data_IF_962970465009
#
_entry.id   IF_962970465009
#
_cell.length_a   1.000
_cell.length_b   1.000
_cell.length_c   1.000
_cell.angle_alpha   90.00
_cell.angle_beta   90.00
_cell.angle_gamma   90.00
#
_symmetry.space_group_name_H-M   'P 1'
#
loop_
_entity.id
_entity.type
_entity.pdbx_description
1 polymer ?
#
# COMPACT_ATOMS: atom_id res chain seq x y z
N UNK A 1 13.36 6.64 -17.46
CA UNK A 1 13.59 7.89 -16.74
C UNK A 1 13.05 8.17 -15.86
N UNK A 2 13.36 8.47 -14.55
CA UNK A 2 12.47 8.58 -13.41
C UNK A 2 11.75 10.12 -13.49
N UNK A 3 10.32 9.50 -13.52
CA UNK A 3 9.25 11.11 -13.44
C UNK A 3 9.46 11.83 -12.02
N UNK A 4 9.06 12.73 -12.32
CA UNK A 4 9.23 13.57 -10.95
C UNK A 4 7.85 14.36 -10.67
N UNK A 5 7.31 14.48 -9.47
CA UNK A 5 6.12 15.17 -8.83
C UNK A 5 6.49 16.62 -8.45
N UNK A 6 6.03 17.70 -8.77
CA UNK A 6 6.73 19.04 -8.78
C UNK A 6 5.64 19.64 -7.73
N UNK A 7 6.82 21.01 -7.67
CA UNK A 7 5.85 21.76 -6.46
C UNK A 7 4.62 22.57 -7.23
N UNK A 8 4.77 22.32 -8.90
CA UNK A 8 3.57 23.06 -9.59
C UNK A 8 2.74 22.35 -10.03
N UNK A 9 2.75 20.53 -9.85
CA UNK A 9 1.69 19.77 -9.82
C UNK A 9 0.77 19.85 -8.60
N UNK A 10 1.18 20.36 -7.37
CA UNK A 10 1.15 20.57 -6.19
C UNK A 10 -0.04 21.76 -5.86
N UNK A 11 0.75 22.86 -6.35
CA UNK A 11 0.06 23.94 -6.81
C UNK A 11 -1.57 23.94 -7.48
N UNK A 12 -1.65 23.04 -8.12
CA UNK A 12 -2.78 22.49 -9.07
C UNK A 12 -3.88 22.12 -8.25
N UNK A 13 -3.45 21.97 -6.99
CA UNK A 13 -4.74 21.22 -6.07
C UNK A 13 -5.39 22.64 -5.76
N UNK A 14 -4.98 24.25 -5.47
CA UNK A 14 -5.61 24.49 -5.10
C UNK A 14 -6.76 25.73 -6.42
N UNK A 15 -6.26 24.92 -7.45
CA UNK A 15 -7.20 25.56 -8.70
C UNK A 15 -8.59 25.06 -8.86
N UNK A 16 -8.62 23.27 -8.40
CA UNK A 16 -10.06 22.52 -8.70
C UNK A 16 -10.40 22.36 -7.33
N UNK A 17 -11.96 22.39 -7.42
CA UNK A 17 -12.68 21.24 -6.14
C UNK A 17 -11.81 20.06 -6.02
N UNK A 18 -11.96 19.79 -4.42
CA UNK A 18 -11.36 19.03 -4.19
C UNK A 18 -12.26 17.44 -4.04
N UNK A 19 -11.63 16.47 -4.70
CA UNK A 19 -12.13 15.31 -4.80
C UNK A 19 -12.40 14.46 -3.27
N UNK A 20 -12.75 14.94 -2.56
CA UNK A 20 -13.53 14.74 -1.26
C UNK A 20 -14.28 13.39 -1.65
N UNK A 21 -13.61 12.22 0.00
CA UNK A 21 -14.65 11.08 0.26
C UNK A 21 -15.81 11.81 0.99
N UNK A 22 -17.18 11.40 1.61
CA UNK A 22 -17.81 11.23 2.33
C UNK A 22 -17.52 11.12 3.57
N UNK A 23 -18.10 12.04 4.14
CA UNK A 23 -17.39 11.65 5.86
C UNK A 23 -18.20 10.54 6.72
N UNK A 24 -17.59 10.09 7.51
CA UNK A 24 -17.99 8.04 7.64
C UNK A 24 -18.11 8.60 8.55
N UNK A 25 -19.72 8.04 8.98
CA UNK A 25 -20.19 8.02 9.87
C UNK A 25 -20.17 6.92 11.24
N UNK A 26 -19.16 7.10 12.26
CA UNK A 26 -18.76 6.68 13.35
C UNK A 26 -19.91 5.69 14.09
N UNK A 27 -20.95 6.38 13.72
CA UNK A 27 -22.09 5.08 14.20
C UNK A 27 -22.86 3.76 13.41
N UNK A 28 -22.19 3.99 12.41
CA UNK A 28 -22.25 2.83 11.24
C UNK A 28 -20.96 1.90 10.96
N UNK A 29 -19.61 1.87 11.99
CA UNK A 29 -18.60 2.01 12.01
C UNK A 29 -18.79 0.19 12.40
N UNK A 30 -18.64 -0.81 11.73
CA UNK A 30 -18.40 -2.47 12.38
C UNK A 30 -17.18 -3.05 12.34
N UNK A 31 -16.44 -3.28 13.10
CA UNK A 31 -15.21 -4.64 13.47
C UNK A 31 -15.18 -5.86 12.59
N UNK A 32 -14.36 -6.05 11.65
CA UNK A 32 -14.24 -6.88 11.06
C UNK A 32 -14.17 -8.23 12.33
N UNK A 33 -12.97 -8.06 13.23
CA UNK A 33 -12.77 -8.67 13.93
C UNK A 33 -12.55 -8.35 14.95
N UNK A 34 -13.74 -8.39 16.02
CA UNK A 34 -14.09 -7.67 17.54
C UNK A 34 -12.41 -7.98 18.43
N UNK A 35 -12.17 -6.83 18.98
CA UNK A 35 -10.71 -7.25 19.68
C UNK A 35 -9.42 -7.05 18.81
N UNK A 36 -9.35 -6.66 17.81
CA UNK A 36 -8.08 -6.48 16.81
C UNK A 36 -8.09 -5.46 15.73
N UNK A 37 -7.26 -4.50 15.82
CA UNK A 37 -7.17 -3.60 15.06
C UNK A 37 -6.57 -4.10 13.41
N UNK A 38 -7.95 -3.67 12.58
CA UNK A 38 -7.07 -4.07 11.20
C UNK A 38 -6.68 -2.90 10.40
N UNK A 39 -5.75 -2.86 9.29
CA UNK A 39 -5.15 -1.45 8.49
C UNK A 39 -4.43 -2.52 7.39
N UNK A 40 -4.03 -1.54 6.35
CA UNK A 40 -3.55 -2.45 5.07
C UNK A 40 -4.20 -3.49 4.64
N UNK A 41 -5.02 -3.30 4.00
CA UNK A 41 -5.89 -4.12 3.60
C UNK A 41 -5.38 -4.81 2.22
N UNK A 42 -4.93 -5.79 1.78
CA UNK A 42 -5.45 -5.81 -0.11
C UNK A 42 -5.60 -7.73 -0.47
N UNK A 43 -6.46 -7.94 -1.39
CA UNK A 43 -6.77 -9.10 -2.13
C UNK A 43 -5.53 -9.66 -2.37
N UNK A 44 -5.66 -10.81 -2.27
CA UNK A 44 -5.26 -11.73 -3.42
C UNK A 44 -5.29 -11.57 -5.14
N UNK A 45 -4.31 -11.23 -5.67
CA UNK A 45 -4.73 -11.11 -7.16
C UNK A 45 -4.08 -12.06 -8.27
N UNK A 46 -4.55 -12.18 -9.13
CA UNK A 46 -3.50 -13.19 -9.95
C UNK A 46 -2.65 -12.14 -10.96
N UNK A 47 -1.39 -12.53 -11.69
CA UNK A 47 -0.68 -11.92 -12.28
C UNK A 47 -0.84 -10.78 -13.39
N UNK A 48 -2.11 -10.78 -13.70
CA UNK A 48 -2.89 -9.83 -14.35
C UNK A 48 -3.35 -8.91 -13.70
N UNK A 49 -3.80 -8.74 -12.54
CA UNK A 49 -3.66 -7.76 -11.61
C UNK A 49 -5.31 -7.91 -11.26
N UNK A 50 -5.97 -9.17 -11.84
CA UNK A 50 -7.39 -9.35 -11.45
C UNK A 50 -7.30 -10.02 -9.78
N UNK A 51 -8.19 -9.55 -9.14
CA UNK A 51 -8.92 -9.75 -8.00
C UNK A 51 -9.24 -11.20 -7.65
N UNK A 52 -8.12 -12.28 -7.46
CA UNK A 52 -8.51 -13.48 -7.23
C UNK A 52 -9.62 -14.52 -6.58
N UNK A 53 -10.32 -14.97 -7.17
CA UNK A 53 -11.60 -15.92 -6.99
C UNK A 53 -11.13 -17.37 -6.24
N UNK A 54 -11.12 -17.61 -4.57
CA UNK A 54 -10.26 -18.77 -4.10
C UNK A 54 -11.61 -19.32 -3.13
N UNK A 55 -12.17 -20.77 -3.84
CA UNK A 55 -12.80 -21.00 -3.11
C UNK A 55 -13.95 -20.57 -3.30
N UNK A 56 -15.34 -20.49 -2.44
CA UNK A 56 -16.56 -19.69 -2.53
C UNK A 56 -16.21 -18.07 -2.33
N UNK A 57 -15.04 -17.46 -2.18
CA UNK A 57 -15.28 -16.14 -2.00
C UNK A 57 -13.62 -15.71 -2.39
N UNK A 58 -13.04 -14.57 -1.84
CA UNK A 58 -11.82 -13.76 -2.11
C UNK A 58 -10.62 -14.02 -0.51
N UNK A 59 -9.32 -14.32 -0.84
CA UNK A 59 -8.44 -14.00 0.40
C UNK A 59 -7.85 -12.79 0.07
N UNK A 60 -7.75 -12.31 1.57
CA UNK A 60 -7.64 -10.93 1.23
C UNK A 60 -6.01 -11.35 2.79
N UNK A 61 -5.29 -10.78 2.62
CA UNK A 61 -4.21 -10.29 3.74
C UNK A 61 -4.57 -8.71 4.60
N UNK A 62 -4.17 -8.60 5.47
CA UNK A 62 -4.45 -7.51 6.13
C UNK A 62 -3.36 -7.22 7.60
N UNK A 63 -2.59 -5.93 7.69
CA UNK A 63 -2.29 -5.92 9.06
C UNK A 63 -2.87 -5.87 10.08
N UNK A 64 -2.23 -6.70 11.11
CA UNK A 64 -2.86 -6.27 12.61
C UNK A 64 -2.74 -7.04 13.29
N UNK A 65 -3.01 -6.22 14.72
CA UNK A 65 -2.64 -5.91 16.12
C UNK A 65 -3.74 -6.30 17.33
N UNK A 66 -3.58 -6.82 18.45
CA UNK A 66 -4.30 -6.76 19.14
C UNK A 66 -4.73 -5.23 19.50
N UNK A 67 -6.26 -5.28 19.70
CA UNK A 67 -7.04 -4.03 20.14
C UNK A 67 -6.33 -3.40 21.45
N UNK A 68 -5.36 -2.93 21.56
CA UNK A 68 -4.90 -2.58 23.12
C UNK A 68 -4.71 -1.17 23.14
N UNK A 69 -4.58 -0.05 23.92
CA UNK A 69 -4.08 1.22 24.45
C UNK A 69 -4.82 2.20 23.45
N UNK A 70 -3.12 2.85 22.93
CA UNK A 70 -3.07 4.04 22.01
C UNK A 70 -3.20 3.62 20.66
N UNK A 71 -4.45 3.33 19.63
CA UNK A 71 -3.61 3.25 17.95
C UNK A 71 -2.27 3.16 18.02
N UNK A 72 -1.33 4.05 17.53
CA UNK A 72 -0.40 4.44 17.17
C UNK A 72 0.91 3.24 17.23
N UNK A 73 0.45 2.76 18.67
CA UNK A 73 1.30 1.38 19.37
C UNK A 73 1.50 0.23 18.14
N UNK A 74 -0.09 0.21 17.68
CA UNK A 74 -0.21 -0.98 17.00
C UNK A 74 1.03 -1.26 15.49
N UNK A 75 1.53 0.14 15.27
CA UNK A 75 2.61 -0.08 14.26
C UNK A 75 4.13 -1.10 14.67
N UNK A 76 4.19 -1.39 16.07
CA UNK A 76 5.08 -1.65 16.90
C UNK A 76 4.68 -3.22 17.12
N UNK A 77 3.60 -3.75 16.59
CA UNK A 77 2.95 -5.10 17.01
C UNK A 77 2.50 -5.92 16.31
N UNK A 78 2.66 -5.01 14.80
CA UNK A 78 2.23 -5.71 13.17
C UNK A 78 2.58 -6.92 13.30
N UNK A 79 1.70 -7.70 12.50
CA UNK A 79 1.44 -8.84 12.19
C UNK A 79 0.17 -9.31 10.85
N UNK A 80 0.79 -10.07 10.08
CA UNK A 80 -0.05 -10.23 8.76
C UNK A 80 -1.17 -11.48 9.23
N UNK A 81 -2.16 -11.04 8.80
CA UNK A 81 -3.50 -11.66 9.11
C UNK A 81 -4.27 -12.27 7.88
N UNK A 82 -4.68 -13.41 7.73
CA UNK A 82 -5.21 -13.80 6.41
C UNK A 82 -6.57 -13.90 6.57
N UNK A 83 -7.53 -13.75 5.90
CA UNK A 83 -8.81 -13.33 5.83
C UNK A 83 -9.66 -13.76 4.60
N UNK A 84 -10.69 -14.72 4.49
CA UNK A 84 -11.71 -14.82 3.56
C UNK A 84 -12.94 -13.89 3.52
N UNK A 85 -12.93 -13.34 2.47
CA UNK A 85 -14.33 -12.89 2.17
C UNK A 85 -15.62 -13.95 1.32
N UNK A 86 -16.61 -14.28 1.96
CA UNK A 86 -17.54 -14.71 1.46
C UNK A 86 -19.16 -13.85 1.26
N UNK A 87 -19.87 -14.46 0.59
CA UNK A 87 -21.41 -13.72 0.89
C UNK A 87 -22.24 -13.36 1.97
N UNK A 88 -21.49 -14.41 2.93
CA UNK A 88 -21.44 -14.75 4.71
C UNK A 88 -20.95 -13.53 5.40
N UNK A 89 -20.06 -12.32 4.59
CA UNK A 89 -18.93 -11.91 5.56
C UNK A 89 -17.72 -12.19 5.54
N UNK A 90 -16.64 -12.09 6.50
CA UNK A 90 -15.66 -12.38 6.45
C UNK A 90 -15.04 -13.36 7.81
N UNK A 91 -14.39 -14.19 7.33
CA UNK A 91 -13.78 -15.27 8.12
C UNK A 91 -12.48 -14.73 8.08
N UNK A 92 -11.85 -15.40 9.60
CA UNK A 92 -10.77 -15.05 10.27
C UNK A 92 -9.74 -16.20 9.87
N UNK A 93 -8.79 -16.23 9.29
CA UNK A 93 -8.19 -17.51 8.86
C UNK A 93 -6.35 -17.86 9.86
N UNK A 94 -6.81 -16.88 10.48
CA UNK A 94 -5.36 -16.83 11.80
C UNK A 94 -3.98 -15.87 11.04
N UNK A 95 -2.99 -16.23 11.59
CA UNK A 95 -1.99 -15.45 11.29
C UNK A 95 -1.59 -15.90 10.19
N UNK A 96 -0.65 -15.05 9.11
CA UNK A 96 0.18 -15.66 8.27
C UNK A 96 1.23 -16.22 8.48
N UNK A 97 2.07 -15.93 9.67
CA UNK A 97 3.14 -16.58 9.94
C UNK A 97 3.51 -17.24 11.16
N UNK A 98 3.31 -18.21 11.70
CA UNK A 98 3.72 -18.67 12.94
C UNK A 98 4.77 -17.85 13.76
N UNK A 99 4.13 -17.74 14.98
CA UNK A 99 5.10 -17.36 15.94
C UNK A 99 6.76 -17.60 15.56
N UNK A 100 7.55 -16.66 15.79
CA UNK A 100 8.76 -16.89 15.56
C UNK A 100 9.39 -17.56 14.17
N UNK A 101 8.19 -17.27 13.22
CA UNK A 101 8.43 -17.67 11.98
C UNK A 101 9.26 -16.16 10.83
N UNK A 102 8.95 -15.29 11.03
CA UNK A 102 8.46 -14.14 10.15
C UNK A 102 10.12 -13.58 10.50
N UNK A 103 11.05 -12.73 9.88
CA UNK A 103 12.34 -12.65 9.94
C UNK A 103 12.42 -10.97 10.27
N UNK A 104 11.59 -10.64 10.32
CA UNK A 104 11.40 -8.91 11.01
C UNK A 104 10.80 -9.31 12.70
N UNK A 105 10.54 -8.17 13.65
CA UNK A 105 10.11 -7.69 14.61
C UNK A 105 8.59 -7.79 14.60
N UNK A 106 8.47 -7.04 13.49
CA UNK A 106 7.11 -6.50 12.88
C UNK A 106 6.73 -7.24 10.98
N UNK A 107 5.86 -7.25 11.09
CA UNK A 107 4.76 -7.80 9.94
C UNK A 107 4.65 -6.55 9.19
N UNK A 108 5.10 -6.08 7.94
CA UNK A 108 4.19 -4.86 6.85
C UNK A 108 3.74 -5.27 6.00
N UNK A 109 3.06 -4.16 5.60
CA UNK A 109 2.32 -4.75 4.21
C UNK A 109 3.35 -5.14 2.78
N UNK A 110 2.18 -5.00 2.25
CA UNK A 110 2.81 -5.24 0.46
C UNK A 110 1.34 -6.12 -0.33
N UNK A 111 2.02 -7.46 -1.12
CA UNK A 111 0.98 -7.63 -2.10
C UNK A 111 0.89 -9.23 -1.75
N UNK A 112 0.28 -9.97 -2.51
CA UNK A 112 -0.36 -11.07 -2.86
C UNK A 112 -0.82 -11.76 -4.17
N UNK A 113 -0.07 -13.07 -4.72
CA UNK A 113 -0.68 -13.36 -6.44
C UNK A 113 -1.04 -14.91 -6.40
N UNK A 114 -1.70 -15.26 -7.04
CA UNK A 114 -2.11 -16.43 -7.06
C UNK A 114 -2.16 -16.97 -8.55
N UNK A 115 -1.66 -17.76 -8.28
CA UNK A 115 -1.09 -19.18 -9.51
C UNK A 115 -2.16 -19.98 -9.78
N UNK A 116 -3.09 -19.59 -10.68
CA UNK A 116 -4.17 -21.19 -10.98
C UNK A 116 -3.46 -22.55 -11.00
N UNK A 117 -2.57 -22.53 -11.97
CA UNK A 117 -1.85 -23.32 -12.19
C UNK A 117 -1.54 -24.07 -11.55
N UNK A 118 -0.61 -23.61 -10.88
CA UNK A 118 0.27 -24.40 -9.84
C UNK A 118 -0.49 -24.50 -8.12
N UNK A 119 -1.37 -23.75 -7.81
CA UNK A 119 -2.23 -23.13 -6.92
C UNK A 119 -1.82 -22.92 -5.41
N UNK A 120 -0.97 -21.87 -6.07
CA UNK A 120 0.35 -21.31 -5.13
C UNK A 120 -0.02 -19.86 -4.84
N UNK A 121 0.22 -19.28 -3.51
CA UNK A 121 0.14 -17.96 -3.16
C UNK A 121 1.88 -17.88 -2.91
N UNK A 122 1.81 -16.61 -3.82
CA UNK A 122 3.25 -15.81 -3.60
C UNK A 122 2.97 -14.18 -2.80
N UNK A 123 3.27 -14.50 -1.44
CA UNK A 123 3.20 -13.47 -0.63
C UNK A 123 4.68 -12.39 -0.92
N UNK A 124 4.29 -11.43 -0.81
CA UNK A 124 5.51 -10.04 -1.50
C UNK A 124 5.21 -9.11 -0.01
N UNK A 125 6.01 -9.02 1.04
CA UNK A 125 5.70 -8.51 2.22
C UNK A 125 7.05 -7.58 2.83
N UNK A 126 6.52 -6.64 3.64
CA UNK A 126 8.17 -5.86 4.61
C UNK A 126 8.31 -6.29 5.98
N UNK A 127 9.55 -7.19 6.17
CA UNK A 127 9.76 -7.45 7.31
C UNK A 127 10.28 -5.54 8.25
N UNK A 128 10.00 -5.64 9.14
CA UNK A 128 10.41 -4.22 10.09
C UNK A 128 10.96 -5.06 11.24
N UNK A 129 12.34 -4.52 11.27
CA UNK A 129 13.19 -4.42 12.32
C UNK A 129 13.90 -5.76 12.33
N UNK A 130 14.52 -6.66 12.92
CA UNK A 130 14.84 -7.83 13.22
C UNK A 130 14.66 -8.82 14.28
N UNK A 131 13.96 -9.78 14.50
CA UNK A 131 13.03 -10.56 15.20
C UNK A 131 13.87 -10.46 16.82
N UNK A 132 15.25 -10.87 16.74
CA UNK A 132 15.86 -10.91 17.85
C UNK A 132 16.79 -9.88 18.12
N UNK A 133 16.27 -8.45 17.86
CA UNK A 133 17.21 -7.38 17.67
C UNK A 133 16.53 -6.29 18.34
N UNK A 134 17.88 -5.71 18.80
CA UNK A 134 16.60 -4.19 19.25
C UNK A 134 16.10 -3.42 18.57
N UNK A 135 15.17 -2.51 19.13
CA UNK A 135 14.18 -1.93 17.82
C UNK A 135 14.47 -1.37 17.11
N UNK A 136 14.19 -1.31 15.75
CA UNK A 136 14.55 -0.33 15.23
C UNK A 136 13.91 -0.11 13.92
N UNK A 137 13.66 0.74 12.83
CA UNK A 137 12.59 0.89 11.78
C UNK A 137 13.31 0.33 10.62
N UNK A 138 14.27 -0.46 11.17
CA UNK A 138 15.30 -1.32 9.69
C UNK A 138 13.99 -1.82 8.93
N UNK A 139 13.95 -1.70 7.64
CA UNK A 139 12.60 -1.89 6.25
C UNK A 139 13.34 -3.22 5.37
N UNK A 140 13.02 -4.13 5.22
CA UNK A 140 13.50 -5.40 4.18
C UNK A 140 11.91 -6.03 3.46
N UNK A 141 12.38 -6.12 1.91
CA UNK A 141 11.61 -6.81 1.62
C UNK A 141 11.63 -8.55 1.82
N UNK A 142 10.68 -9.36 1.06
CA UNK A 142 10.53 -10.64 1.40
C UNK A 142 9.70 -10.89 0.55
N UNK A 143 9.91 -12.47 0.00
CA UNK A 143 8.40 -13.33 -0.25
C UNK A 143 8.65 -14.85 0.24
N UNK A 144 7.25 -15.18 0.66
CA UNK A 144 6.98 -16.61 0.54
C UNK A 144 6.02 -16.54 0.23
N UNK A 145 5.54 -18.75 0.13
CA UNK A 145 5.00 -19.40 -0.89
C UNK A 145 4.25 -20.44 -0.25
N UNK A 146 2.69 -20.30 -0.69
CA UNK A 146 2.06 -21.26 0.34
C UNK A 146 0.88 -21.34 -0.75
N UNK A 147 0.99 -23.25 -0.45
CA UNK A 147 -0.45 -24.05 -1.45
C UNK A 147 -1.85 -23.72 -1.17
N UNK A 148 -2.28 -23.63 -1.90
CA UNK A 148 -3.93 -23.36 -2.02
C UNK A 148 -5.18 -24.62 -2.34
N UNK A 149 -5.36 -25.20 -1.60
CA UNK A 149 -6.72 -26.33 -1.23
C UNK A 149 -8.31 -25.59 -1.23
N UNK A 150 -8.71 -25.53 -2.48
CA UNK A 150 -10.05 -24.65 -2.15
C UNK A 150 -9.84 -23.26 -1.14
N UNK A 151 -10.02 -22.85 -0.20
CA UNK A 151 -10.33 -21.58 0.52
C UNK A 151 -8.87 -21.79 1.69
N UNK A 152 -8.34 -23.32 1.67
CA UNK A 152 -7.63 -23.72 2.70
C UNK A 152 -5.88 -22.94 2.06
N UNK A 153 -5.37 -22.22 2.90
CA UNK A 153 -3.84 -21.96 2.39
C UNK A 153 -2.94 -22.96 3.74
N UNK A 154 -2.35 -23.59 3.11
CA UNK A 154 -1.36 -24.22 3.25
C UNK A 154 0.00 -23.65 4.53
N UNK A 155 1.15 -24.35 4.94
CA UNK A 155 2.00 -23.75 5.57
C UNK A 155 2.86 -23.15 4.73
N UNK A 156 3.01 -21.39 5.32
CA UNK A 156 4.10 -20.82 4.05
C UNK A 156 5.24 -21.31 4.50
N UNK A 157 6.12 -21.49 3.18
CA UNK A 157 8.08 -21.17 3.15
C UNK A 157 8.71 -20.25 4.08
N UNK A 158 9.41 -20.51 4.43
CA UNK A 158 10.44 -19.93 4.73
C UNK A 158 10.51 -18.80 3.96
N UNK A 159 10.27 -17.15 4.57
CA UNK A 159 10.59 -16.13 4.00
C UNK A 159 12.22 -15.73 3.12
N UNK A 160 11.90 -15.11 2.08
CA UNK A 160 13.08 -15.19 1.23
C UNK A 160 13.42 -13.84 1.38
N UNK A 161 14.65 -12.91 1.69
CA UNK A 161 14.87 -11.55 1.32
C UNK A 161 14.99 -11.28 -0.15
N UNK A 162 14.45 -10.82 -0.34
CA UNK A 162 14.66 -9.87 -2.19
C UNK A 162 15.13 -8.65 -2.44
N UNK A 163 15.13 -8.16 -3.42
CA UNK A 163 15.77 -6.89 -3.69
C UNK A 163 16.45 -5.87 -2.63
N UNK A 164 17.59 -6.70 -1.91
CA UNK A 164 18.43 -6.22 -1.30
C UNK A 164 18.84 -4.80 -1.42
N UNK A 165 18.73 -3.86 0.01
CA UNK A 165 18.90 -2.13 -0.81
C UNK A 165 20.47 -2.54 -0.95
N UNK A 166 21.04 -2.09 -1.85
CA UNK A 166 22.57 -1.96 -1.66
C UNK A 166 22.84 -0.26 -1.73
N UNK A 167 21.65 0.77 -1.05
CA UNK A 167 22.37 2.37 -0.96
C UNK A 167 22.51 2.99 -2.36
N UNK A 168 22.62 2.31 -3.97
CA UNK A 168 22.87 2.88 -4.30
C UNK A 168 21.59 3.98 -5.24
N UNK A 169 20.23 3.50 -5.43
CA UNK A 169 19.26 4.34 -5.58
C UNK A 169 18.03 5.00 -4.40
N UNK A 170 18.10 3.62 -3.12
CA UNK A 170 17.52 4.21 -2.17
C UNK A 170 18.20 3.91 -0.82
N UNK A 171 17.71 4.99 0.31
CA UNK A 171 18.10 4.99 1.36
C UNK A 171 18.34 3.78 2.14
N UNK A 172 18.96 3.37 2.29
CA UNK A 172 19.30 1.78 3.40
C UNK A 172 18.84 2.73 4.69
N UNK A 173 17.74 1.48 4.94
CA UNK A 173 16.94 2.33 6.34
C UNK A 173 16.93 1.34 7.47
N UNK A 174 18.42 1.85 8.25
CA UNK A 174 18.98 1.00 9.45
C UNK A 174 18.33 2.21 10.78
N UNK A 175 17.65 2.81 10.76
CA UNK A 175 17.43 3.96 11.90
C UNK A 175 17.03 2.90 13.27
N UNK A 176 17.41 3.39 14.42
CA UNK A 176 17.16 2.64 15.29
C UNK A 176 15.94 3.81 16.19
N UNK A 177 15.60 5.07 15.80
CA UNK A 177 14.82 5.94 15.94
C UNK A 177 14.32 6.82 15.11
N UNK A 178 13.22 7.18 15.18
CA UNK A 178 11.73 7.71 14.24
C UNK A 178 10.65 8.01 14.90
N UNK A 179 9.56 8.98 14.12
CA UNK A 179 8.31 8.84 14.59
C UNK A 179 7.49 8.18 13.37
N UNK A 180 6.18 8.46 13.28
CA UNK A 180 5.24 8.54 12.40
C UNK A 180 5.72 9.67 11.21
N UNK A 181 5.72 9.83 9.84
CA UNK A 181 5.97 10.26 8.91
C UNK A 181 7.36 11.04 8.87
N UNK A 182 8.31 10.68 9.66
CA UNK A 182 9.88 10.79 9.85
C UNK A 182 10.58 9.94 9.25
N UNK A 183 10.34 8.87 9.04
CA UNK A 183 11.08 7.24 8.90
C UNK A 183 10.91 7.55 7.34
N UNK A 184 12.43 6.32 6.64
CA UNK A 184 12.48 6.70 5.43
C UNK A 184 12.24 5.75 5.34
N UNK A 185 11.83 5.36 3.64
CA UNK A 185 10.73 4.15 3.28
C UNK A 185 11.31 3.10 2.72
N UNK A 186 11.27 2.00 2.80
CA UNK A 186 11.47 0.65 1.53
C UNK A 186 10.42 -0.34 1.95
N UNK A 187 9.60 -0.04 1.74
CA UNK A 187 8.56 -1.04 2.67
C UNK A 187 7.16 -0.85 1.09
N UNK A 188 6.50 -1.99 1.31
CA UNK A 188 4.76 -2.15 0.50
C UNK A 188 5.19 -2.69 -0.84
N UNK A 189 5.91 -4.21 -0.96
CA UNK A 189 6.18 -4.61 -2.43
C UNK A 189 4.55 -4.70 -3.20
N UNK A 190 4.34 -3.79 -3.49
CA UNK A 190 3.09 -4.00 -5.17
C UNK A 190 3.50 -4.31 -6.86
N UNK A 191 2.87 -5.74 -6.22
CA UNK A 191 3.82 -6.52 -7.80
C UNK A 191 2.89 -6.11 -8.84
N UNK A 192 3.50 -6.14 -9.83
CA UNK A 192 3.00 -5.70 -11.18
C UNK A 192 3.77 -6.86 -12.31
N UNK A 193 2.98 -7.15 -13.39
CA UNK A 193 3.31 -7.94 -14.46
C UNK A 193 3.28 -6.84 -15.43
N UNK A 194 4.09 -6.68 -16.82
CA UNK A 194 4.39 -5.48 -17.67
C UNK A 194 3.49 -6.59 -18.90
N UNK A 195 2.68 -6.16 -19.42
CA UNK A 195 1.78 -6.90 -20.62
C UNK A 195 2.69 -6.72 -21.73
N UNK A 196 3.46 -5.55 -21.70
CA UNK A 196 4.11 -4.94 -22.97
C UNK A 196 5.45 -6.00 -23.12
N UNK A 197 6.40 -6.32 -22.51
CA UNK A 197 7.01 -6.91 -22.14
C UNK A 197 7.28 -8.32 -21.72
N UNK A 198 6.33 -9.08 -20.60
CA UNK A 198 6.01 -10.04 -20.03
C UNK A 198 6.63 -10.01 -18.33
N UNK A 199 7.72 -8.98 -18.33
CA UNK A 199 8.73 -9.04 -16.85
C UNK A 199 7.29 -8.60 -15.94
N UNK A 200 8.03 -9.27 -14.74
CA UNK A 200 7.19 -9.41 -13.36
C UNK A 200 8.10 -8.00 -12.84
N UNK A 201 7.57 -7.40 -12.26
CA UNK A 201 8.05 -5.83 -11.18
C UNK A 201 7.73 -5.42 -9.64
N UNK A 202 8.13 -5.48 -9.01
CA UNK A 202 7.67 -4.77 -7.43
C UNK A 202 8.17 -3.27 -7.45
N UNK A 203 6.76 -2.47 -7.19
CA UNK A 203 7.25 -1.23 -6.84
C UNK A 203 7.17 -1.11 -5.44
N UNK A 204 7.47 -0.13 -4.64
CA UNK A 204 7.69 -0.13 -3.09
C UNK A 204 7.91 1.28 -2.80
N UNK A 205 7.29 1.70 -1.77
CA UNK A 205 7.63 2.71 -1.24
C UNK A 205 9.17 3.05 -0.92
N UNK A 206 9.76 4.20 -1.24
CA UNK A 206 11.52 4.23 -1.26
C UNK A 206 11.77 5.82 -0.44
N UNK A 207 12.96 6.19 0.16
CA UNK A 207 13.65 7.60 0.18
C UNK A 207 14.78 7.65 -0.86
N UNK A 208 14.88 8.52 -1.70
CA UNK A 208 16.03 8.70 -2.48
C UNK A 208 17.17 8.80 -1.82
N UNK A 209 18.39 7.95 -2.03
CA UNK A 209 20.09 7.89 -1.28
C UNK A 209 20.70 9.03 -1.63
N UNK A 210 20.33 9.65 -2.66
CA UNK A 210 21.44 11.13 -2.77
C UNK A 210 20.58 12.10 -3.07
N UNK A 211 19.32 12.18 -2.10
CA UNK A 211 19.20 13.65 -1.99
C UNK A 211 19.48 14.29 -0.42
N UNK A 212 19.55 15.68 -0.59
CA UNK A 212 19.76 16.66 0.43
C UNK A 212 18.61 16.65 0.95
N UNK A 213 17.31 16.29 0.49
CA UNK A 213 16.06 17.06 1.13
C UNK A 213 15.67 15.90 2.58
N UNK A 214 15.12 16.89 3.57
CA UNK A 214 14.40 15.58 4.04
C UNK A 214 13.25 15.00 3.67
N UNK A 215 12.59 15.69 2.54
CA UNK A 215 10.96 15.56 2.01
C UNK A 215 11.54 14.31 0.56
N UNK A 216 11.99 13.56 0.70
CA UNK A 216 12.96 12.45 -0.33
C UNK A 216 12.16 11.18 -0.52
N UNK A 217 10.85 11.39 -0.94
CA UNK A 217 10.10 10.07 -0.57
C UNK A 217 9.98 9.71 -2.28
N UNK A 218 10.13 8.40 -3.16
CA UNK A 218 10.02 8.01 -4.14
C UNK A 218 9.34 6.75 -4.30
N UNK A 219 8.84 6.34 -5.47
CA UNK A 219 7.87 5.26 -5.48
C UNK A 219 9.54 4.33 -6.65
N UNK A 220 10.04 3.33 -5.41
CA UNK A 220 10.87 2.29 -5.97
C UNK A 220 10.99 1.67 -7.03
N UNK A 221 11.51 0.64 -7.81
CA UNK A 221 11.05 -0.47 -8.48
C UNK A 221 12.22 -1.46 -8.57
N UNK A 222 11.59 -3.01 -8.21
CA UNK A 222 12.88 -3.90 -9.08
C UNK A 222 12.06 -4.47 -9.83
N UNK A 223 13.00 -5.60 -11.00
CA UNK A 223 12.46 -6.37 -11.98
C UNK A 223 13.24 -7.69 -11.68
N UNK A 224 12.11 -8.36 -12.11
CA UNK A 224 12.53 -9.99 -11.93
C UNK A 224 13.34 -10.35 -12.84
N UNK A 225 14.69 -11.08 -12.29
CA UNK A 225 15.55 -11.91 -13.28
C UNK A 225 16.08 -13.28 -13.34
N UNK A 226 14.90 -14.03 -13.76
CA UNK A 226 15.06 -15.53 -13.63
C UNK A 226 14.84 -15.43 -11.86
N UNK A 227 15.13 -15.77 -10.69
CA UNK A 227 14.84 -16.35 -9.70
C UNK A 227 15.00 -15.06 -8.45
N UNK A 228 15.68 -14.11 -9.63
CA UNK A 228 16.30 -12.94 -8.67
C UNK A 228 15.43 -11.57 -8.56
N UNK A 229 15.59 -10.92 -7.83
CA UNK A 229 14.71 -9.37 -8.00
C UNK A 229 16.11 -8.20 -8.25
N UNK A 230 16.41 -7.67 -8.93
CA UNK A 230 17.24 -6.78 -9.71
C UNK A 230 16.31 -5.34 -9.32
N UNK A 231 17.19 -4.34 -8.10
CA UNK A 231 16.96 -2.87 -7.88
C UNK A 231 16.92 -2.35 -9.64
N UNK A 232 16.27 -1.40 -9.75
CA UNK A 232 16.22 -0.39 -10.41
C UNK A 232 15.95 0.80 -10.20
N UNK A 233 16.42 1.97 -10.91
CA UNK A 233 16.31 3.41 -11.08
C UNK A 233 14.72 3.39 -10.13
N UNK A 234 14.29 5.03 -9.50
CA UNK A 234 12.89 5.34 -9.21
C UNK A 234 12.30 5.19 -10.23
N UNK A 235 10.77 4.82 -10.01
CA UNK A 235 9.67 5.42 -11.54
C UNK A 235 9.25 6.31 -11.12
N UNK A 236 9.35 7.00 -9.87
CA UNK A 236 8.36 8.55 -10.06
C UNK A 236 9.02 8.71 -8.28
N UNK A 237 9.70 10.32 -8.67
CA UNK A 237 10.37 10.84 -7.31
C UNK A 237 9.70 12.25 -7.02
N UNK A 238 9.20 12.75 -5.89
CA UNK A 238 9.05 13.34 -4.76
C UNK A 238 9.64 13.98 -4.08
N UNK A 239 10.74 14.47 -4.90
CA UNK A 239 12.09 15.26 -4.04
C UNK A 239 11.49 16.71 -3.71
N UNK A 240 12.28 17.17 -2.26
CA UNK A 240 11.72 18.56 -1.71
C UNK A 240 10.13 18.36 -1.79
N UNK A 241 9.44 17.50 -2.17
CA UNK A 241 7.62 17.26 -2.20
C UNK A 241 7.26 16.72 -0.66
N UNK A 242 7.42 15.03 -0.49
CA UNK A 242 6.70 14.21 0.41
C UNK A 242 8.00 13.61 0.97
N UNK A 243 7.66 13.46 1.98
CA UNK A 243 8.69 12.11 2.74
C UNK A 243 7.96 11.21 2.11
N UNK A 244 6.56 10.57 1.98
CA UNK A 244 6.29 9.01 1.70
C UNK A 244 5.10 9.07 0.55
N UNK A 245 4.93 8.17 -0.07
CA UNK A 245 4.72 7.47 -1.65
C UNK A 245 4.45 6.16 -1.16
N UNK A 246 3.33 5.94 -0.06
CA UNK A 246 2.88 4.36 0.34
C UNK A 246 2.23 3.60 -0.68
N UNK A 247 2.66 2.58 -0.42
CA UNK A 247 1.51 1.24 -0.93
C UNK A 247 1.16 1.91 -2.56
N UNK A 248 2.56 1.67 -2.95
CA UNK A 248 2.64 2.21 -4.67
C UNK A 248 2.25 1.14 -5.43
N UNK A 249 1.32 1.00 -6.32
CA UNK A 249 0.73 0.05 -7.38
C UNK A 249 0.33 0.30 -8.67
N UNK A 250 0.20 -0.29 -9.44
CA UNK A 250 -0.46 0.09 -10.97
C UNK A 250 -1.42 -0.83 -11.08
N UNK A 251 -2.53 -0.19 -11.61
CA UNK A 251 -3.85 -0.78 -12.52
C UNK A 251 -4.10 -0.66 -14.14
N UNK A 252 -3.75 -1.67 -14.77
CA UNK A 252 -3.97 -1.54 -15.94
C UNK A 252 -5.59 -1.01 -16.54
N UNK A 253 -5.46 -0.05 -17.36
CA UNK A 253 -6.95 0.07 -17.53
C UNK A 253 -6.84 1.07 -18.96
N UNK A 254 -8.05 0.45 -19.82
CA UNK A 254 -8.21 1.19 -21.23
C UNK A 254 -7.10 1.34 -21.71
N UNK A 255 -5.61 0.24 -21.26
CA UNK A 255 -4.80 0.53 -22.73
C UNK A 255 -3.57 1.34 -21.84
N UNK A 256 -3.97 2.12 -20.54
CA UNK A 256 -3.15 3.01 -19.82
C UNK A 256 -2.67 2.00 -18.48
N UNK A 257 -1.82 2.62 -18.32
CA UNK A 257 -1.05 2.51 -17.06
C UNK A 257 -1.11 3.85 -16.44
N UNK A 258 -2.06 3.38 -14.72
CA UNK A 258 -2.48 3.86 -13.60
C UNK A 258 -1.67 3.90 -11.93
N UNK A 259 -0.53 4.57 -12.46
CA UNK A 259 0.14 4.44 -10.95
C UNK A 259 -0.44 5.40 -10.07
N UNK A 260 -0.56 4.56 -8.66
CA UNK A 260 -1.17 5.32 -7.35
C UNK A 260 -0.44 4.75 -6.26
N UNK A 261 -0.66 5.82 -5.04
CA UNK A 261 0.17 5.90 -3.96
C UNK A 261 -0.63 6.65 -2.83
N UNK A 262 -0.76 5.93 -1.69
CA UNK A 262 -1.15 7.27 -1.03
C UNK A 262 0.14 7.81 -0.17
N UNK A 263 -1.17 9.18 0.11
CA UNK A 263 0.35 9.98 1.22
C UNK A 263 -0.83 10.59 2.45
N UNK A 264 0.26 10.88 3.59
CA UNK A 264 -0.45 11.71 4.54
C UNK A 264 -0.46 13.22 4.16
N UNK A 265 -1.30 14.23 4.46
CA UNK A 265 -1.17 15.82 4.46
C UNK A 265 0.24 16.01 5.48
N UNK A 266 0.46 15.42 6.52
CA UNK A 266 1.64 16.09 7.48
C UNK A 266 3.05 15.48 7.03
N UNK A 267 3.14 14.83 6.08
CA UNK A 267 4.23 14.07 5.89
C UNK A 267 5.08 15.00 4.16
N UNK A 268 3.98 16.35 3.72
CA UNK A 268 4.71 17.37 2.95
C UNK A 268 6.00 18.54 2.87
N UNK A 269 6.44 18.70 2.66
CA UNK A 269 7.37 19.69 2.67
C UNK A 269 6.90 21.33 3.72
N UNK A 270 7.58 21.52 4.43
CA UNK A 270 7.85 22.77 4.46
C UNK A 270 7.12 23.60 3.92
N UNK A 271 6.10 24.33 3.70
CA UNK A 271 5.43 24.98 3.00
C UNK A 271 4.82 24.58 1.95
N UNK A 272 4.88 23.49 1.82
CA UNK A 272 3.45 22.63 0.42
C UNK A 272 2.21 22.22 1.42
N UNK A 273 1.25 22.15 0.98
CA UNK A 273 0.07 22.01 1.86
C UNK A 273 -0.90 21.42 0.63
N UNK A 274 -1.21 20.04 1.01
CA UNK A 274 -2.35 18.92 0.46
C UNK A 274 -2.71 18.04 1.27
N UNK A 275 -3.96 17.57 1.10
CA UNK A 275 -4.71 16.95 1.83
C UNK A 275 -3.99 15.03 2.34
N UNK A 276 -4.19 14.20 3.00
CA UNK A 276 -3.93 12.98 2.82
C UNK A 276 -5.13 12.57 2.41
N UNK A 277 -4.25 11.60 1.09
CA UNK A 277 -5.59 10.91 0.04
C UNK A 277 -4.81 9.71 -0.51
N UNK A 278 -4.74 9.68 -1.68
CA UNK A 278 -4.88 8.57 -3.08
C UNK A 278 -4.10 9.57 -3.63
N UNK A 279 -3.40 9.26 -4.12
CA UNK A 279 -2.55 10.27 -5.13
C UNK A 279 -2.23 9.27 -6.59
N UNK A 280 -2.07 9.99 -7.97
CA UNK A 280 -1.72 8.78 -9.17
C UNK A 280 -1.35 9.67 -10.35
N UNK A 281 -0.47 8.92 -11.18
CA UNK A 281 0.09 9.43 -12.45
C UNK A 281 -0.24 8.29 -13.53
N UNK A 282 -0.74 9.13 -14.65
CA UNK A 282 -1.16 8.02 -16.16
C UNK A 282 0.32 7.96 -17.02
N UNK A 283 0.11 6.65 -17.92
CA UNK A 283 1.18 6.83 -19.22
C UNK A 283 0.77 5.53 -19.85
N UNK A 284 1.03 5.72 -20.97
CA UNK A 284 0.84 4.95 -22.18
C UNK A 284 1.94 3.30 -21.98
N UNK A 285 3.01 3.75 -21.48
CA UNK A 285 4.08 2.49 -21.20
C UNK A 285 4.88 2.57 -19.43
N UNK A 286 5.14 1.72 -19.07
CA UNK A 286 5.96 1.76 -17.65
C UNK A 286 7.18 2.48 -17.90
N UNK A 287 7.70 2.63 -18.72
CA UNK A 287 8.89 3.92 -18.80
C UNK A 287 8.66 5.17 -18.98
N UNK A 288 7.75 5.43 -19.32
CA UNK A 288 6.78 6.41 -19.08
C UNK A 288 6.49 7.63 -20.86
N UNK A 289 6.29 8.86 -20.82
CA UNK A 289 6.76 9.69 -19.42
C UNK A 289 5.21 9.22 -18.50
N UNK A 290 5.21 9.84 -17.69
CA UNK A 290 3.73 9.73 -16.34
C UNK A 290 3.26 11.37 -16.01
N UNK A 291 2.33 10.98 -16.34
CA UNK A 291 1.36 12.48 -16.27
C UNK A 291 0.75 12.40 -15.20
N UNK A 292 0.64 13.80 -14.32
CA UNK A 292 -0.22 13.38 -13.21
C UNK A 292 -1.85 13.62 -13.26
N UNK A 293 -2.48 12.41 -12.70
CA UNK A 293 -3.95 12.67 -12.77
C UNK A 293 -4.86 13.62 -12.50
N UNK A 294 -5.62 13.87 -12.94
CA UNK A 294 -6.43 15.46 -12.55
C UNK A 294 -5.08 16.76 -12.74
N UNK A 295 -3.95 16.87 -13.13
CA UNK A 295 -3.36 17.66 -13.26
C UNK A 295 -2.20 18.45 -12.13
N UNK A 296 -2.66 17.41 -10.81
CA UNK A 296 -2.19 17.36 -9.88
C UNK A 296 -1.27 16.26 -8.94
N UNK A 297 -1.96 15.18 -9.75
CA UNK A 297 -2.11 13.74 -8.77
C UNK A 297 -2.61 13.44 -8.23
N UNK A 298 -3.50 14.72 -7.63
CA UNK A 298 -4.95 13.64 -6.74
C UNK A 298 -5.86 13.39 -7.06
N UNK A 299 -6.75 12.51 -6.54
CA UNK A 299 -7.35 11.27 -6.87
C UNK A 299 -8.37 11.08 -6.17
N UNK A 300 -8.04 11.05 -4.72
CA UNK A 300 -8.82 10.94 -3.65
C UNK A 300 -8.61 11.96 -2.40
N UNK A 301 -9.71 12.45 -1.71
CA UNK A 301 -8.80 12.67 -0.32
C UNK A 301 -9.60 12.63 0.32
N UNK A 302 -9.02 12.65 1.88
CA UNK A 302 -10.29 12.93 3.25
C UNK A 302 -11.18 14.34 3.11
N UNK A 303 -12.13 14.33 3.71
CA UNK A 303 -12.42 16.05 3.23
C UNK A 303 -12.21 16.48 4.80
N UNK A 304 -12.20 17.77 4.48
CA UNK A 304 -11.23 18.83 5.59
C UNK A 304 -11.44 18.11 6.67
N UNK A 305 -13.05 18.68 7.32
CA UNK A 305 -13.90 18.05 8.59
C UNK A 305 -13.04 16.58 9.01
N UNK A 306 -12.84 15.90 8.55
CA UNK A 306 -12.09 14.84 9.11
C UNK A 306 -10.86 14.40 8.13
N UNK A 307 -9.97 15.04 8.57
CA UNK A 307 -8.80 14.51 7.40
C UNK A 307 -8.18 13.38 7.59
N UNK A 308 -8.16 12.65 8.70
CA UNK A 308 -7.81 11.57 9.00
C UNK A 308 -8.74 10.55 8.88
N UNK A 309 -9.79 10.39 8.72
CA UNK A 309 -10.98 9.44 8.63
C UNK A 309 -10.71 7.67 7.75
N UNK A 310 -9.83 7.72 6.47
CA UNK A 310 -9.13 6.86 6.14
C UNK A 310 -7.70 7.01 5.40
N UNK A 311 -6.83 5.87 5.43
CA UNK A 311 -5.97 5.93 5.08
C UNK A 311 -5.56 4.44 3.86
N UNK A 312 -4.47 3.86 3.59
CA UNK A 312 -3.76 3.30 2.74
C UNK A 312 -4.76 2.74 2.05
N UNK A 313 -5.15 3.35 0.55
CA UNK A 313 -5.94 3.17 -0.29
C UNK A 313 -4.86 2.73 -1.27
N UNK A 314 -5.94 1.64 -1.80
CA UNK A 314 -5.45 0.77 -2.60
C UNK A 314 -6.98 0.56 -3.78
N UNK A 315 -6.06 0.76 -5.21
CA UNK A 315 -7.23 0.43 -6.25
C UNK A 315 -7.35 -0.98 -7.32
N UNK A 316 -8.41 -1.49 -7.22
CA UNK A 316 -8.50 -2.70 -7.68
C UNK A 316 -8.71 -2.85 -9.45
N UNK A 317 -8.66 -4.15 -9.99
CA UNK A 317 -8.84 -4.30 -11.31
C UNK A 317 -9.72 -3.65 -12.31
N UNK A 318 -11.28 -3.91 -11.26
CA UNK A 318 -12.85 -3.21 -11.11
C UNK A 318 -12.67 -2.02 -11.21
N UNK A 319 -11.69 -1.10 -10.42
CA UNK A 319 -11.65 0.51 -10.21
C UNK A 319 -12.06 0.98 -8.97
N UNK A 320 -12.77 -0.46 -7.95
CA UNK A 320 -12.82 0.16 -6.68
C UNK A 320 -11.60 0.19 -5.94
N UNK A 321 -11.69 1.52 -4.89
CA UNK A 321 -10.45 2.13 -4.50
C UNK A 321 -11.08 1.39 -2.47
N UNK A 322 -10.06 0.91 -1.82
CA UNK A 322 -10.27 -0.18 -0.44
C UNK A 322 -9.57 0.68 0.42
N UNK A 323 -9.71 1.10 1.70
CA UNK A 323 -8.70 1.80 2.47
C UNK A 323 -9.36 0.83 4.08
N UNK A 324 -8.27 1.76 5.29
CA UNK A 324 -9.20 1.48 6.09
C UNK A 324 -9.43 2.53 7.26
N UNK A 325 -10.41 2.87 8.21
CA UNK A 325 -11.08 3.61 8.70
C UNK A 325 -9.92 3.85 9.98
N UNK A 326 -9.57 4.87 9.80
CA UNK A 326 -8.26 5.50 10.60
C UNK A 326 -8.66 6.42 12.10
N UNK A 327 -8.55 7.53 12.37
CA UNK A 327 -9.55 8.36 13.14
C UNK A 327 -10.85 9.32 12.58
N UNK A 328 -11.64 8.88 13.30
CA UNK A 328 -13.34 9.49 13.04
C UNK A 328 -13.29 10.34 14.08
N UNK A 329 -12.87 10.11 15.26
CA UNK A 329 -13.08 10.90 16.71
C UNK A 329 -11.64 10.90 17.43
N UNK A 330 -12.22 11.49 18.74
CA UNK A 330 -10.52 11.51 19.34
C UNK A 330 -10.02 10.04 20.33
N UNK A 331 -8.82 9.81 20.72
CA UNK A 331 -8.33 8.77 21.27
C UNK A 331 -8.69 7.35 20.59
N UNK A 332 -8.66 6.29 21.53
CA UNK A 332 -9.34 5.03 21.11
C UNK A 332 -10.14 5.12 20.44
N UNK A 333 -11.53 5.56 21.32
CA UNK A 333 -12.87 5.48 20.87
C UNK A 333 -12.85 5.94 19.02
N UNK A 334 -12.36 6.90 18.56
CA UNK A 334 -12.64 7.25 17.70
C UNK A 334 -11.36 6.69 16.24
N UNK A 335 -10.38 5.73 16.73
CA UNK A 335 -10.03 4.83 16.02
C UNK A 335 -10.94 3.73 15.44
N UNK A 336 -10.90 3.70 14.32
CA UNK A 336 -12.08 2.70 13.73
C UNK A 336 -11.14 1.39 13.35
N UNK A 337 -9.74 1.19 13.01
CA UNK A 337 -8.90 -0.62 12.90
C UNK A 337 -9.97 -1.58 11.81
N UNK A 338 -10.32 -0.85 10.92
CA UNK A 338 -11.60 -1.68 10.04
C UNK A 338 -11.47 -1.21 9.14
N UNK A 339 -12.48 -2.02 8.22
CA UNK A 339 -12.23 -1.22 6.54
C UNK A 339 -13.20 -0.53 6.49
N UNK A 340 -12.81 0.74 5.45
CA UNK A 340 -13.40 1.88 5.12
C UNK A 340 -14.76 1.66 4.08
N UNK A 341 -16.16 2.05 4.09
CA UNK A 341 -16.52 2.53 2.81
C UNK A 341 -15.66 2.38 1.53
N UNK A 342 -16.15 1.20 0.32
CA UNK A 342 -15.11 1.33 -0.65
C UNK A 342 -16.00 2.34 -1.80
N UNK A 343 -14.60 3.14 -1.91
CA UNK A 343 -15.02 4.19 -3.19
C UNK A 343 -14.87 3.39 -4.62
N UNK A 344 -15.61 3.90 -5.67
CA UNK A 344 -15.46 3.73 -6.50
C UNK A 344 -14.93 4.66 -7.81
N UNK A 345 -14.09 4.29 -8.77
CA UNK A 345 -13.56 5.19 -9.72
C UNK A 345 -14.06 5.36 -10.85
N UNK A 346 -14.12 6.41 -11.49
CA UNK A 346 -14.30 6.21 -13.03
C UNK A 346 -12.69 7.37 -13.48
N UNK A 347 -12.19 6.26 -14.74
CA UNK A 347 -10.73 6.98 -15.22
C UNK A 347 -10.79 7.41 -16.80
N UNK A 348 -10.51 8.52 -17.11
CA UNK A 348 -10.67 8.83 -18.71
C UNK A 348 -9.44 9.25 -19.29
N UNK A 349 -8.54 8.63 -19.74
CA UNK A 349 -7.21 9.31 -20.10
C UNK A 349 -6.43 9.68 -17.94
N UNK A 350 -6.52 11.25 -18.03
CA UNK A 350 -5.71 11.52 -17.38
C UNK A 350 -6.52 12.40 -16.41
N UNK A 351 -7.65 11.57 -16.14
CA UNK A 351 -9.16 11.91 -15.64
C UNK A 351 -9.36 10.61 -14.54
N UNK A 352 -9.84 10.99 -13.41
CA UNK A 352 -9.62 10.13 -12.03
C UNK A 352 -11.02 11.06 -11.46
N UNK A 353 -12.11 10.47 -11.65
CA UNK A 353 -13.41 10.92 -10.38
C UNK A 353 -13.94 10.12 -9.65
N UNK A 354 -14.42 10.53 -8.82
CA UNK A 354 -14.97 9.26 -7.62
C UNK A 354 -16.54 9.29 -8.35
N UNK A 355 -17.21 7.99 -8.71
CA UNK A 355 -18.63 7.62 -8.96
C UNK A 355 -19.67 7.21 -7.80
N UNK A 356 -18.69 6.99 -6.86
CA UNK A 356 -20.09 6.88 -5.43
C UNK A 356 -19.37 5.62 -4.70
N UNK A 357 -19.95 5.38 -3.25
CA UNK A 357 -19.32 5.03 -2.36
C UNK A 357 -20.31 3.43 -2.21
N UNK A 358 -19.47 2.43 -1.98
CA UNK A 358 -20.28 0.80 -1.73
C UNK A 358 -20.15 0.44 -0.54
N UNK A 359 -20.91 0.12 0.46
CA UNK A 359 -20.98 -0.28 1.95
C UNK A 359 -19.86 -1.63 1.27
N UNK A 360 -18.79 -1.39 2.84
CA UNK A 360 -17.69 -2.15 2.94
C UNK A 360 -17.64 -3.93 3.44
#
# INVERSE_FOLDING_TARGET
MTAIWTPDHLAAIARAPLPELPVIDATAVQPILPGVDLWDFWPVQTRDGSVARIGDGTLWLVLSAVAAGDPVERHSQARLRLLHRTAAGWRDLGPVFAEGSSPGSREWSGSTIYDPDSRELTLFFTAAGRRDGPFSYEQRLFEAQASVSGAAVGAWSAPREIAANDGRHYVVVTMAEGGPGTIKAYRDPGYFRDPADDAEYLLFAGSLAGSTSLFNGCIGMARRDGDAWQLQSPLLAADDISNELERPHIVRHQGLYYLFWSTQGSVFAPGLVAPSGLYGMVSSALAGPWTPLNGSGLVLCNPGVAPMQAFSWLVLDDLSVVSFIDQIGPGRAGFGGTMAPIAQLVLAGDRAQLAGMIDA
#
